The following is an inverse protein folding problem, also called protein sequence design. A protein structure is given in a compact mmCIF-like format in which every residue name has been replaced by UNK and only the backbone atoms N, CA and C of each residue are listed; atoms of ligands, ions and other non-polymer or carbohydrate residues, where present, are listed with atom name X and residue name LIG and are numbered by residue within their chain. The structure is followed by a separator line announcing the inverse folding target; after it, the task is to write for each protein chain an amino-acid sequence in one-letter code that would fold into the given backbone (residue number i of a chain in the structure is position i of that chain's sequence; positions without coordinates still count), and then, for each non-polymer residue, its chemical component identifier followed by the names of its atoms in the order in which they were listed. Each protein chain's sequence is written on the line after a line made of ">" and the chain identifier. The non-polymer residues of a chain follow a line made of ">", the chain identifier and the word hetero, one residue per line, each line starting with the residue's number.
data_IF_911287304073
#
_entry.id   IF_911287304073
#
_cell.length_a   1.000
_cell.length_b   1.000
_cell.length_c   1.000
_cell.angle_alpha   90.00
_cell.angle_beta   90.00
_cell.angle_gamma   90.00
#
_symmetry.space_group_name_H-M   'P 1'
#
loop_
_entity.id
_entity.type
_entity.pdbx_description
1 polymer ?
#
# COMPACT_ATOMS: atom_id res chain seq x y z
N UNK A 1 -15.76 19.64 -13.51
CA UNK A 1 -16.63 18.46 -13.21
C UNK A 1 -17.55 18.02 -13.91
N UNK A 2 -18.10 18.86 -15.01
CA UNK A 2 -18.96 18.61 -15.65
C UNK A 2 -18.77 17.47 -17.17
N UNK A 3 -18.03 16.75 -17.25
CA UNK A 3 -17.15 15.67 -18.04
C UNK A 3 -16.75 14.68 -16.90
N UNK A 4 -17.20 14.22 -16.17
CA UNK A 4 -16.77 13.23 -14.85
C UNK A 4 -17.96 12.07 -15.02
N UNK A 5 -18.10 11.00 -16.11
CA UNK A 5 -19.12 10.21 -16.68
C UNK A 5 -18.89 9.45 -14.75
N UNK A 6 -20.03 9.04 -13.83
CA UNK A 6 -20.29 8.65 -13.01
C UNK A 6 -19.12 7.09 -12.39
N UNK A 7 -18.29 7.14 -13.42
CA UNK A 7 -17.04 5.75 -12.91
C UNK A 7 -16.27 5.93 -12.22
N UNK A 8 -15.78 7.44 -12.09
CA UNK A 8 -15.08 8.12 -11.23
C UNK A 8 -15.08 7.82 -9.74
N UNK A 9 -17.10 8.26 -9.28
CA UNK A 9 -17.21 7.63 -7.99
C UNK A 9 -17.53 6.45 -7.86
N UNK A 10 -18.04 5.01 -9.20
CA UNK A 10 -17.94 3.84 -8.36
C UNK A 10 -16.48 3.85 -8.26
N UNK A 11 -15.37 3.97 -8.89
CA UNK A 11 -14.05 3.12 -8.79
C UNK A 11 -13.48 3.77 -7.58
N UNK A 12 -13.77 5.13 -7.41
CA UNK A 12 -13.68 5.80 -5.71
C UNK A 12 -14.21 6.17 -5.20
N UNK A 13 -14.26 5.65 -3.76
CA UNK A 13 -15.61 5.44 -3.08
C UNK A 13 -15.78 6.71 -2.11
N UNK A 14 -14.37 7.18 -2.42
CA UNK A 14 -14.12 8.86 -1.25
C UNK A 14 -13.53 9.78 -2.25
N UNK A 15 -14.30 9.86 -3.17
CA UNK A 15 -13.38 10.91 -4.35
C UNK A 15 -13.27 12.30 -4.18
N UNK A 16 -13.50 13.22 -3.14
CA UNK A 16 -13.30 14.16 -2.36
C UNK A 16 -12.12 14.15 -1.42
N UNK A 17 -12.05 13.00 -0.41
CA UNK A 17 -11.20 13.30 0.31
C UNK A 17 -9.88 12.70 -0.47
N UNK A 18 -9.81 12.03 -1.27
CA UNK A 18 -9.04 11.39 -2.37
C UNK A 18 -8.39 12.93 -2.93
N UNK A 19 -8.96 13.84 -3.33
CA UNK A 19 -8.78 15.15 -4.04
C UNK A 19 -8.05 15.87 -3.25
N UNK A 20 -8.47 15.95 -1.67
CA UNK A 20 -7.77 16.83 -0.91
C UNK A 20 -6.72 16.13 -0.30
N UNK A 21 -6.64 14.79 -0.37
CA UNK A 21 -5.22 14.36 -0.18
C UNK A 21 -4.10 14.35 -0.65
N UNK A 22 -4.90 14.71 -2.33
CA UNK A 22 -3.70 14.70 -3.48
C UNK A 22 -3.43 15.92 -3.53
N UNK A 23 -4.29 17.06 -3.33
CA UNK A 23 -3.35 18.50 -2.96
C UNK A 23 -2.40 18.28 -1.39
N UNK A 24 -2.62 17.57 -0.23
CA UNK A 24 -1.43 17.48 0.38
C UNK A 24 -0.47 17.23 -0.39
N UNK A 25 -0.33 16.24 -0.91
CA UNK A 25 0.88 15.42 -1.54
C UNK A 25 1.53 16.38 -2.51
N UNK A 26 0.76 17.28 -3.43
CA UNK A 26 1.11 18.49 -4.30
C UNK A 26 2.10 19.73 -3.11
N UNK A 27 1.52 20.16 -2.17
CA UNK A 27 1.57 20.83 -0.91
C UNK A 27 2.85 20.68 -0.59
N UNK A 28 2.83 18.93 -0.28
CA UNK A 28 4.22 18.46 0.72
C UNK A 28 5.22 18.42 -0.56
N UNK A 29 5.33 19.06 -1.61
CA UNK A 29 6.28 18.49 -3.02
C UNK A 29 6.58 16.90 -3.25
N UNK A 30 5.86 15.97 -2.53
CA UNK A 30 6.29 14.61 -3.03
C UNK A 30 6.33 14.22 -4.28
N UNK A 31 5.76 15.00 -5.21
CA UNK A 31 5.90 14.71 -6.48
C UNK A 31 5.33 16.04 -7.07
N UNK A 32 5.92 16.02 -8.66
CA UNK A 32 6.03 17.60 -9.29
C UNK A 32 4.63 18.08 -9.44
N UNK A 33 3.94 17.02 -9.94
CA UNK A 33 2.34 17.30 -10.17
C UNK A 33 1.48 16.13 -9.54
N UNK A 34 0.65 16.37 -8.71
CA UNK A 34 -0.43 15.28 -8.29
C UNK A 34 -1.64 15.06 -9.26
N UNK A 35 -1.85 13.37 -9.28
CA UNK A 35 -2.41 12.73 -10.37
C UNK A 35 -3.70 13.51 -10.03
N UNK A 36 -4.91 13.52 -11.47
CA UNK A 36 -5.97 13.52 -10.99
C UNK A 36 -6.99 12.64 -10.28
N UNK A 37 -8.37 12.68 -10.43
CA UNK A 37 -8.95 11.91 -10.27
C UNK A 37 -9.15 10.42 -11.34
N UNK A 38 -9.21 10.83 -12.40
CA UNK A 38 -9.57 9.58 -13.60
C UNK A 38 -8.15 9.25 -13.42
N UNK A 39 -6.90 9.80 -13.44
CA UNK A 39 -5.37 8.96 -13.52
C UNK A 39 -5.52 8.04 -12.25
N UNK A 40 -5.96 8.05 -10.69
CA UNK A 40 -6.04 7.70 -9.62
C UNK A 40 -6.66 6.37 -10.23
N UNK A 41 -7.59 6.50 -10.23
CA UNK A 41 -8.88 5.43 -10.98
C UNK A 41 -8.24 4.50 -11.58
N UNK A 42 -7.43 4.89 -12.55
CA UNK A 42 -6.98 3.90 -13.69
C UNK A 42 -5.83 2.96 -12.77
N UNK A 43 -5.09 4.12 -12.25
CA UNK A 43 -4.31 3.32 -10.76
C UNK A 43 -4.78 2.25 -9.65
N UNK A 44 -6.34 2.47 -9.47
CA UNK A 44 -6.66 1.67 -8.87
C UNK A 44 -7.44 0.80 -9.66
N UNK A 45 -7.58 0.63 -10.41
CA UNK A 45 -7.48 -0.65 -11.41
C UNK A 45 -6.53 -1.45 -11.92
N UNK A 46 -5.02 -0.65 -12.33
CA UNK A 46 -4.10 -1.45 -11.80
C UNK A 46 -3.75 -2.41 -11.29
N UNK A 47 -4.00 -1.64 -9.80
CA UNK A 47 -4.07 -2.39 -8.42
C UNK A 47 -5.07 -3.91 -8.18
N UNK A 48 -6.03 -3.80 -8.87
CA UNK A 48 -7.07 -4.94 -9.07
C UNK A 48 -6.50 -5.72 -9.82
N UNK A 49 -6.30 -5.48 -11.18
CA UNK A 49 -5.25 -6.17 -12.12
C UNK A 49 -4.04 -6.61 -11.32
N UNK A 50 -3.17 -6.41 -10.52
CA UNK A 50 -2.08 -7.07 -10.05
C UNK A 50 -3.07 -7.94 -8.58
N UNK A 51 -4.23 -8.07 -7.84
CA UNK A 51 -4.81 -8.91 -6.96
C UNK A 51 -4.80 -10.03 -8.23
N UNK A 52 -5.73 -10.04 -8.80
CA UNK A 52 -5.92 -10.88 -9.98
C UNK A 52 -4.84 -11.29 -10.82
N UNK A 53 -3.73 -11.06 -11.25
CA UNK A 53 -3.17 -11.69 -12.20
C UNK A 53 -1.34 -11.99 -11.43
N UNK A 54 -1.07 -11.21 -10.22
CA UNK A 54 -0.14 -11.56 -9.38
C UNK A 54 -0.61 -11.85 -7.88
N UNK A 55 -1.35 -12.90 -7.30
CA UNK A 55 -1.99 -12.85 -6.14
C UNK A 55 -1.06 -13.21 -5.30
N UNK A 56 0.34 -13.50 -5.77
CA UNK A 56 1.16 -14.71 -4.60
C UNK A 56 2.32 -13.45 -4.52
N UNK A 57 2.08 -12.23 -4.96
CA UNK A 57 2.95 -11.34 -4.38
C UNK A 57 2.07 -10.18 -2.61
N UNK A 58 1.11 -10.47 -3.21
CA UNK A 58 0.51 -9.70 -2.11
C UNK A 58 -0.36 -10.98 -0.71
N UNK A 59 0.74 -9.97 0.66
CA UNK A 59 0.28 -10.84 1.79
C UNK A 59 0.78 -12.22 1.88
N UNK A 60 2.05 -12.77 1.11
CA UNK A 60 3.67 -13.88 1.08
C UNK A 60 4.19 -13.49 1.49
N UNK A 61 5.09 -14.00 1.86
CA UNK A 61 6.32 -13.86 2.46
C UNK A 61 7.63 -15.10 1.31
N UNK A 62 8.91 -14.36 0.88
CA UNK A 62 10.08 -15.69 0.13
C UNK A 62 10.67 -15.95 0.76
N UNK A 63 11.16 -14.54 2.13
CA UNK A 63 12.38 -15.08 2.74
C UNK A 63 11.99 -16.07 3.70
N UNK A 64 11.02 -15.66 4.19
CA UNK A 64 10.75 -16.18 6.10
C UNK A 64 9.42 -16.70 6.08
N UNK A 65 9.63 -17.76 7.25
CA UNK A 65 8.82 -19.50 7.20
C UNK A 65 7.30 -18.45 8.35
N UNK A 66 6.68 -19.08 8.01
CA UNK A 66 5.32 -19.24 8.82
C UNK A 66 5.54 -19.69 10.47
N UNK A 67 5.57 -18.77 10.81
CA UNK A 67 5.54 -18.78 12.32
C UNK A 67 4.65 -20.05 13.17
N UNK A 68 6.01 -21.33 14.33
CA UNK A 68 5.44 -22.28 14.27
C UNK A 68 4.01 -22.57 15.20
N UNK A 69 3.32 -21.69 15.55
CA UNK A 69 2.23 -21.15 16.39
C UNK A 69 0.85 -21.87 15.21
N UNK A 70 0.15 -22.81 16.20
CA UNK A 70 -1.06 -23.40 14.79
C UNK A 70 -2.08 -22.25 14.74
N UNK A 71 -1.91 -20.91 15.64
CA UNK A 71 -2.95 -19.92 15.15
C UNK A 71 -2.30 -19.33 13.86
N UNK A 72 -1.21 -19.49 13.41
CA UNK A 72 -0.18 -18.33 12.42
C UNK A 72 -0.47 -20.01 11.32
N UNK A 73 -0.15 -21.08 11.23
CA UNK A 73 -0.57 -22.14 10.78
C UNK A 73 -1.85 -22.06 9.62
N UNK A 74 -2.55 -21.88 10.75
CA UNK A 74 -4.27 -21.72 10.43
C UNK A 74 -4.60 -20.89 9.41
N UNK A 75 -3.78 -19.24 10.06
CA UNK A 75 -4.04 -18.05 9.33
C UNK A 75 -3.25 -18.13 8.13
N UNK A 76 -2.10 -18.82 8.13
CA UNK A 76 -1.30 -18.75 6.79
C UNK A 76 -2.43 -19.18 5.40
N UNK A 77 -3.58 -20.27 5.32
CA UNK A 77 -4.41 -19.87 4.86
C UNK A 77 -5.28 -18.70 4.81
N UNK A 78 -5.19 -18.05 3.92
CA UNK A 78 -5.97 -16.54 3.33
C UNK A 78 -6.89 -16.68 3.45
N UNK A 79 -8.07 -17.56 2.93
CA UNK A 79 -9.88 -17.69 3.34
C UNK A 79 -9.95 -17.12 4.57
N UNK A 80 -9.39 -17.96 5.55
CA UNK A 80 -9.39 -17.99 7.16
C UNK A 80 -8.94 -16.84 7.69
N UNK A 81 -7.93 -16.18 7.22
CA UNK A 81 -7.11 -15.00 7.41
C UNK A 81 -7.90 -13.98 6.85
N UNK A 82 -8.59 -13.87 5.86
CA UNK A 82 -9.20 -12.48 5.48
C UNK A 82 -10.66 -12.09 6.52
N UNK A 83 -11.40 -12.91 7.12
CA UNK A 83 -12.28 -11.82 8.25
C UNK A 83 -11.83 -11.19 9.20
N UNK A 84 -10.23 -12.28 9.88
CA UNK A 84 -9.64 -11.06 11.00
C UNK A 84 -8.80 -9.97 10.22
N UNK A 85 -8.25 -9.72 8.57
CA UNK A 85 -7.63 -8.79 8.36
C UNK A 85 -9.14 -7.94 8.36
N UNK A 86 -10.43 -7.72 8.11
CA UNK A 86 -11.08 -6.94 8.12
C UNK A 86 -11.57 -6.58 9.40
N UNK A 87 -11.67 -7.15 10.56
CA UNK A 87 -12.21 -6.85 11.86
C UNK A 87 -11.06 -6.43 12.48
N UNK A 88 -9.52 -6.18 12.07
CA UNK A 88 -8.79 -5.84 12.49
C UNK A 88 -8.78 -4.34 11.65
N UNK A 89 -9.19 -4.16 10.84
CA UNK A 89 -9.08 -2.60 9.68
C UNK A 89 -7.69 -2.80 9.70
N UNK A 90 -6.81 -4.27 8.91
CA UNK A 90 -5.50 -4.40 8.88
C UNK A 90 -5.70 -4.38 7.23
N UNK A 91 -6.80 -4.42 6.47
CA UNK A 91 -7.00 -4.10 4.86
C UNK A 91 -8.10 -2.99 4.77
N UNK A 92 -7.97 -2.84 3.56
CA UNK A 92 -8.94 -1.46 3.14
C UNK A 92 -9.35 -2.12 1.70
N UNK A 93 -10.78 -2.86 1.43
CA UNK A 93 -10.67 -3.72 0.60
C UNK A 93 -11.77 -2.69 -0.60
N UNK A 94 -11.76 -1.35 -0.02
CA UNK A 94 -12.55 0.04 -0.35
C UNK A 94 -11.77 1.29 -0.88
N UNK A 95 -10.69 1.03 -0.79
CA UNK A 95 -9.81 2.36 -0.88
C UNK A 95 -8.31 1.44 -1.11
N UNK A 96 -8.07 0.98 -2.78
CA UNK A 96 -6.41 0.29 -2.99
C UNK A 96 -5.41 1.44 -2.75
N UNK A 97 -5.97 2.39 -3.13
CA UNK A 97 -4.86 3.52 -3.42
C UNK A 97 -4.00 4.06 -2.07
N UNK A 98 -4.86 3.66 -0.99
CA UNK A 98 -4.66 4.59 0.47
C UNK A 98 -4.74 5.72 0.66
N UNK A 99 -5.47 6.00 -0.46
CA UNK A 99 -5.28 8.05 -0.70
C UNK A 99 -6.33 8.62 0.37
N UNK A 100 -7.34 7.55 0.59
CA UNK A 100 -8.44 8.09 1.45
C UNK A 100 -8.27 7.14 2.96
N UNK A 101 -7.56 6.40 3.23
CA UNK A 101 -7.29 6.25 4.63
C UNK A 101 -6.70 7.09 5.29
N UNK A 102 -6.98 7.44 6.98
CA UNK A 102 -6.47 7.53 7.89
C UNK A 102 -5.41 6.98 8.46
N UNK A 103 -4.62 8.04 9.06
CA UNK A 103 -3.41 7.53 10.27
C UNK A 103 -3.62 6.35 10.42
N UNK A 104 -4.62 6.42 11.55
CA UNK A 104 -4.86 5.28 12.17
C UNK A 104 -5.16 3.89 11.54
N UNK A 105 -5.59 4.08 10.10
CA UNK A 105 -5.77 3.03 8.95
C UNK A 105 -4.95 2.33 9.05
N UNK A 106 -3.43 3.23 8.12
CA UNK A 106 -2.39 2.84 7.68
C UNK A 106 -1.80 2.19 8.70
N UNK A 107 -1.94 2.65 10.38
CA UNK A 107 -0.99 1.81 11.28
C UNK A 107 -1.47 0.73 11.77
N UNK A 108 -2.96 0.64 11.53
CA UNK A 108 -2.98 -0.70 11.32
C UNK A 108 -2.76 -1.94 10.86
N UNK A 109 -3.02 -0.91 9.38
CA UNK A 109 -2.70 -2.07 7.50
C UNK A 109 -1.15 -2.73 8.14
N UNK A 110 -0.26 -1.90 8.78
CA UNK A 110 1.10 -2.12 8.79
C UNK A 110 1.52 -3.26 9.96
N UNK A 111 0.82 -3.05 10.68
CA UNK A 111 0.95 -4.02 11.94
C UNK A 111 0.19 -4.95 11.69
N UNK A 112 -0.73 -5.40 11.24
CA UNK A 112 -1.96 -6.18 11.10
C UNK A 112 -1.86 -7.22 9.71
N UNK A 113 -0.82 -6.20 8.41
CA UNK A 113 -1.19 -7.27 6.99
C UNK A 113 0.49 -7.44 6.96
N UNK A 114 0.54 -8.53 6.71
CA UNK A 114 2.15 -9.01 5.87
C UNK A 114 2.22 -8.08 4.83
N UNK A 115 3.62 -7.15 4.59
CA UNK A 115 3.96 -6.72 3.01
C UNK A 115 5.69 -7.64 3.38
N UNK A 116 6.01 -8.20 1.97
CA UNK A 116 6.90 -8.34 1.25
C UNK A 116 8.34 -7.90 1.20
N UNK A 117 9.71 -8.00 1.67
CA UNK A 117 10.54 -6.91 1.31
C UNK A 117 10.41 -5.44 1.64
N UNK A 118 10.20 -4.41 0.44
CA UNK A 118 10.05 -3.26 0.98
C UNK A 118 8.74 -2.95 0.71
N UNK A 119 7.77 -3.61 0.24
CA UNK A 119 5.97 -3.26 -0.54
C UNK A 119 5.65 -2.61 1.60
N UNK A 120 6.02 -2.68 2.08
CA UNK A 120 5.63 -1.57 3.13
C UNK A 120 6.15 -0.06 2.97
N UNK A 121 6.51 0.08 1.82
CA UNK A 121 7.68 1.45 1.88
C UNK A 121 6.37 2.39 1.32
N UNK A 122 5.63 1.91 0.33
CA UNK A 122 4.21 2.35 -0.20
C UNK A 122 3.44 3.46 1.46
N UNK A 123 3.14 2.75 2.41
CA UNK A 123 2.49 2.86 3.47
C UNK A 123 3.31 3.57 4.22
N UNK A 124 4.76 3.80 4.59
CA UNK A 124 5.62 4.67 4.94
C UNK A 124 5.45 5.97 4.10
N UNK A 125 5.36 5.82 2.94
CA UNK A 125 5.48 7.28 2.30
C UNK A 125 3.99 7.73 2.61
N UNK A 126 3.40 7.28 2.58
CA UNK A 126 1.51 8.09 2.87
C UNK A 126 1.84 8.09 4.40
N UNK A 127 2.24 7.81 4.93
CA UNK A 127 2.19 7.91 6.87
C UNK A 127 3.27 8.68 7.29
N UNK A 128 4.15 9.81 6.22
CA UNK A 128 5.03 10.52 6.48
C UNK A 128 4.48 11.86 5.89
N UNK A 129 3.26 11.79 5.49
CA UNK A 129 2.36 13.19 5.58
C UNK A 129 1.72 13.26 6.67
N UNK A 130 1.48 12.01 7.66
CA UNK A 130 0.56 12.43 8.57
C UNK A 130 2.04 13.14 10.01
N UNK A 131 1.99 14.37 10.81
CA UNK A 131 2.30 14.71 11.59
C UNK A 131 2.30 13.89 12.85
N UNK A 132 4.07 13.16 12.89
CA UNK A 132 3.90 12.30 14.08
C UNK A 132 3.25 10.95 13.79
N UNK A 133 3.51 10.68 12.38
CA UNK A 133 2.74 8.94 11.70
C UNK A 133 4.31 8.01 12.07
N UNK A 134 5.21 8.49 11.32
CA UNK A 134 6.29 7.86 11.38
C UNK A 134 6.54 7.24 13.16
N UNK A 135 6.52 8.27 13.91
CA UNK A 135 7.00 8.09 15.22
C UNK A 135 5.97 7.41 15.76
N UNK A 136 4.87 7.29 15.68
CA UNK A 136 3.38 6.34 16.11
C UNK A 136 3.96 5.30 15.54
N UNK A 137 4.39 4.84 14.32
CA UNK A 137 4.56 3.55 13.82
C UNK A 137 5.65 2.81 14.51
N UNK A 138 6.74 3.72 15.02
CA UNK A 138 7.74 3.15 15.36
C UNK A 138 7.87 2.68 16.86
N UNK A 139 6.59 3.78 17.72
CA UNK A 139 6.73 3.22 18.90
C UNK A 139 5.28 1.95 19.20
N UNK A 140 4.49 1.96 18.11
CA UNK A 140 3.90 0.81 18.08
C UNK A 140 3.97 -0.82 17.83
N UNK A 141 5.05 -0.67 16.72
CA UNK A 141 6.24 -1.79 16.53
C UNK A 141 7.16 -2.65 17.30
N UNK A 142 7.85 -1.10 18.15
CA UNK A 142 8.37 -1.44 19.18
C UNK A 142 7.94 -2.41 20.55
N UNK A 143 6.41 -1.59 20.70
CA UNK A 143 5.75 -2.55 21.78
C UNK A 143 5.25 -4.41 21.16
N UNK A 144 5.33 -4.22 20.18
CA UNK A 144 4.87 -5.59 19.35
C UNK A 144 6.18 -5.97 19.87
N UNK A 145 6.99 -5.88 19.32
CA UNK A 145 8.26 -7.02 19.14
C UNK A 145 8.99 -7.21 20.68
N UNK A 146 8.73 -5.93 21.50
CA UNK A 146 9.21 -6.35 22.81
C UNK A 146 7.90 -6.96 24.07
N UNK A 147 6.48 -7.36 23.37
CA UNK A 147 5.76 -8.24 23.37
C UNK A 147 4.73 -7.46 24.48
N UNK A 148 5.50 -5.55 24.95
CA UNK A 148 4.62 -4.57 25.82
C UNK A 148 3.00 -4.36 25.40
N UNK A 149 3.00 -4.77 24.10
CA UNK A 149 1.08 -4.61 23.25
C UNK A 149 0.24 -5.66 23.73
N UNK A 150 -0.42 -5.77 24.45
CA UNK A 150 -1.29 -6.78 24.87
C UNK A 150 -1.87 -7.74 24.04
N UNK A 151 -1.82 -7.09 22.44
CA UNK A 151 -2.36 -7.95 21.23
C UNK A 151 -1.08 -8.23 20.58
N UNK A 152 0.32 -8.14 21.12
CA UNK A 152 1.47 -8.75 20.34
C UNK A 152 1.70 -9.68 19.83
N UNK A 153 1.29 -10.98 20.30
CA UNK A 153 1.02 -12.45 19.94
C UNK A 153 -0.21 -12.73 18.38
N UNK A 154 -1.00 -12.01 18.80
CA UNK A 154 -2.28 -12.00 18.18
C UNK A 154 -1.76 -11.30 16.19
N UNK A 155 -0.93 -10.10 16.90
CA UNK A 155 -0.39 -9.05 15.63
C UNK A 155 0.66 -10.29 14.95
N UNK A 156 1.43 -10.93 15.57
CA UNK A 156 2.32 -11.54 15.14
C UNK A 156 2.05 -12.67 14.08
N UNK A 157 0.91 -13.39 14.95
CA UNK A 157 0.02 -14.54 14.29
C UNK A 157 -0.99 -14.23 13.48
N UNK A 158 -0.96 -13.08 12.93
CA UNK A 158 -1.98 -12.69 12.21
C UNK A 158 -0.96 -11.91 10.94
N UNK A 159 -0.11 -11.60 11.03
CA UNK A 159 0.93 -11.36 9.53
C UNK A 159 1.45 -12.88 9.07
N UNK A 160 1.12 -14.19 10.03
CA UNK A 160 1.91 -15.49 9.95
C UNK A 160 3.16 -15.41 9.79
N UNK A 161 4.37 -14.63 9.74
CA UNK A 161 5.62 -14.81 9.21
C UNK A 161 6.76 -14.55 10.35
N UNK A 162 7.54 -15.14 10.70
CA UNK A 162 8.41 -14.77 11.20
C UNK A 162 9.26 -13.34 10.96
N UNK A 163 9.66 -12.51 12.21
CA UNK A 163 11.16 -11.62 11.66
C UNK A 163 10.06 -10.22 11.48
N UNK A 164 8.66 -10.37 11.12
CA UNK A 164 7.91 -9.33 10.08
C UNK A 164 7.69 -8.11 11.27
N UNK A 165 7.61 -7.77 12.37
CA UNK A 165 7.44 -7.08 13.06
C UNK A 165 8.78 -6.16 13.65
N UNK A 166 10.18 -6.78 13.59
CA UNK A 166 11.18 -6.52 13.66
C UNK A 166 11.53 -5.91 12.73
N UNK A 167 11.04 -6.59 11.04
CA UNK A 167 11.73 -5.78 9.70
C UNK A 167 11.13 -4.41 9.72
N UNK A 168 9.49 -4.02 10.38
CA UNK A 168 8.89 -3.08 10.09
C UNK A 168 9.45 -2.28 11.35
N UNK A 169 9.98 -2.44 12.49
CA UNK A 169 10.38 -1.54 13.45
C UNK A 169 11.69 -0.72 13.18
N UNK A 170 12.63 -1.88 12.30
CA UNK A 170 13.73 -1.75 11.64
C UNK A 170 13.52 -0.26 10.43
N UNK A 171 12.60 -0.88 9.67
CA UNK A 171 12.16 0.28 8.61
C UNK A 171 11.71 1.68 9.56
N UNK A 172 10.80 1.29 10.37
CA UNK A 172 10.09 2.89 10.77
C UNK A 172 11.38 3.41 11.64
N UNK A 173 12.12 2.75 11.77
CA UNK A 173 13.63 3.73 12.86
C UNK A 173 14.05 4.03 11.35
N UNK A 174 14.17 3.84 10.55
CA UNK A 174 15.46 4.33 9.27
C UNK A 174 14.60 5.63 8.80
N UNK A 175 13.45 5.29 8.94
CA UNK A 175 12.41 6.02 8.00
C UNK A 175 12.18 7.19 8.71
N UNK A 176 12.16 7.20 10.10
CA UNK A 176 11.96 8.43 10.63
C UNK A 176 13.49 9.29 11.00
N UNK A 177 14.66 8.57 10.80
CA UNK A 177 16.02 9.49 10.87
C UNK A 177 15.95 9.49 9.01
N UNK A 178 16.02 9.24 8.57
CA UNK A 178 16.67 9.64 7.17
C UNK A 178 15.33 9.60 5.82
N UNK A 179 14.30 9.86 6.18
CA UNK A 179 12.57 9.59 5.19
C UNK A 179 12.77 7.98 4.75
N UNK A 180 11.75 7.93 3.92
CA UNK A 180 11.75 6.28 3.12
C UNK A 180 12.70 6.86 2.13
N UNK A 181 13.53 5.74 1.95
CA UNK A 181 14.61 5.63 0.89
C UNK A 181 14.46 3.99 0.43
N UNK A 182 14.36 4.20 -1.32
CA UNK A 182 14.09 3.15 -1.82
C UNK A 182 15.65 3.05 -2.86
N UNK A 183 15.70 1.99 -3.41
CA UNK A 183 16.97 1.72 -4.49
C UNK A 183 16.24 2.58 -5.79
N UNK A 184 16.76 3.20 -6.29
CA UNK A 184 15.99 3.64 -7.90
C UNK A 184 14.91 3.20 -8.92
N UNK A 185 15.18 1.60 -8.87
CA UNK A 185 14.19 0.83 -9.66
C UNK A 185 13.02 0.85 -8.61
N UNK A 186 12.82 0.83 -7.05
CA UNK A 186 11.94 0.84 -6.54
C UNK A 186 11.33 1.85 -6.24
N UNK A 187 11.69 3.23 -6.80
CA UNK A 187 11.70 4.32 -6.16
C UNK A 187 10.49 4.62 -7.51
N UNK A 188 11.14 4.30 -8.50
CA UNK A 188 10.03 4.32 -9.70
C UNK A 188 9.14 3.47 -10.18
N UNK A 189 8.78 2.25 -9.50
CA UNK A 189 7.72 0.92 -9.04
C UNK A 189 6.46 1.23 -8.38
N UNK A 190 5.43 1.78 -9.57
CA UNK A 190 4.51 2.17 -8.99
C UNK A 190 3.13 0.84 -7.63
N UNK A 191 4.46 -0.38 -7.94
CA UNK A 191 3.85 -1.35 -6.88
C UNK A 191 4.87 -1.47 -5.21
N UNK A 192 5.22 -0.37 -5.36
CA UNK A 192 6.04 -0.43 -4.42
C UNK A 192 6.60 0.96 -3.63
N UNK A 193 6.61 1.79 -4.62
CA UNK A 193 6.61 3.18 -3.74
C UNK A 193 5.15 4.01 -4.17
N UNK A 194 5.10 4.83 -3.11
CA UNK A 194 3.88 5.85 -3.45
C UNK A 194 3.85 6.35 -4.35
N UNK A 195 5.16 7.44 -4.32
CA UNK A 195 5.58 8.71 -5.26
C UNK A 195 5.25 7.96 -6.46
N UNK A 196 6.71 6.71 -6.78
CA UNK A 196 6.46 5.96 -8.04
C UNK A 196 5.26 5.59 -8.50
N UNK A 197 3.94 5.83 -7.87
CA UNK A 197 2.65 5.27 -7.97
C UNK A 197 2.12 6.69 -8.37
N UNK A 198 2.30 7.46 -8.15
CA UNK A 198 1.56 8.81 -7.94
C UNK A 198 2.36 9.43 -9.60
N UNK A 199 3.63 9.00 -9.61
CA UNK A 199 4.13 9.25 -11.03
C UNK A 199 3.39 8.77 -12.22
N UNK A 200 3.20 7.53 -11.94
CA UNK A 200 2.66 6.54 -12.67
C UNK A 200 1.38 6.86 -13.20
N UNK A 201 0.53 6.90 -11.97
CA UNK A 201 -1.08 7.73 -12.72
C UNK A 201 -0.80 9.03 -12.78
N UNK A 202 0.19 10.10 -12.84
CA UNK A 202 0.14 11.53 -13.62
C UNK A 202 0.66 11.35 -15.30
N UNK A 203 1.45 10.22 -15.42
CA UNK A 203 1.81 10.12 -16.75
C UNK A 203 0.33 9.62 -17.65
N UNK A 204 -1.03 8.97 -17.43
CA UNK A 204 -2.01 8.52 -18.03
C UNK A 204 -2.69 9.60 -18.54
N UNK A 205 -3.81 8.95 -19.47
CA UNK A 205 -4.71 10.17 -19.64
C UNK A 205 -5.57 11.05 -18.80
N UNK A 206 -5.90 11.88 -18.61
CA UNK A 206 -6.49 12.87 -17.75
C UNK A 206 -8.04 12.78 -17.53
N UNK A 207 -8.23 12.74 -18.55
CA UNK A 207 -9.77 12.38 -19.23
C UNK A 207 -10.23 10.95 -19.02
N UNK A 208 -11.25 10.98 -18.57
CA UNK A 208 -12.35 9.28 -19.15
C UNK A 208 -12.28 9.33 -20.86
N UNK A 209 -12.41 10.68 -21.58
CA UNK A 209 -12.82 10.43 -23.10
C UNK A 209 -11.43 10.33 -24.02
N UNK A 210 -10.08 10.43 -23.23
CA UNK A 210 -9.03 10.00 -23.34
C UNK A 210 -8.80 8.36 -23.09
N UNK A 211 -8.88 8.33 -21.61
CA UNK A 211 -8.56 6.56 -20.70
C UNK A 211 -9.65 5.38 -21.76
N UNK A 212 -10.41 5.73 -21.95
CA UNK A 212 -11.21 4.86 -22.75
C UNK A 212 -10.68 4.33 -23.48
N UNK A 213 -10.65 5.30 -24.80
CA UNK A 213 -9.72 4.77 -26.10
C UNK A 213 -8.05 4.20 -25.91
N UNK A 214 -7.48 4.62 -24.91
CA UNK A 214 -6.37 3.85 -24.50
C UNK A 214 -6.27 2.97 -23.64
N UNK A 215 -7.38 2.17 -23.09
CA UNK A 215 -7.63 1.62 -22.27
C UNK A 215 -8.14 0.33 -23.53
N UNK A 216 -8.94 0.26 -24.60
CA UNK A 216 -9.59 -0.56 -25.26
C UNK A 216 -7.90 -1.18 -26.58
N UNK A 217 -7.46 0.30 -27.09
CA UNK A 217 -6.24 0.06 -28.05
C UNK A 217 -5.00 -0.41 -27.45
N UNK A 218 -4.96 -1.02 -25.82
CA UNK A 218 -3.73 -1.43 -25.21
C UNK A 218 -2.36 -0.53 -24.70
N UNK A 219 -3.12 0.78 -25.30
CA UNK A 219 -1.63 1.92 -24.88
C UNK A 219 -1.41 1.98 -23.34
N UNK A 220 -2.19 1.82 -22.73
CA UNK A 220 -1.96 1.94 -20.85
C UNK A 220 -1.82 0.86 -20.75
N UNK A 221 -0.42 0.31 -20.05
CA UNK A 221 -0.35 -1.37 -19.32
C UNK A 221 -0.37 -0.89 -18.04
N UNK A 222 -1.88 -2.04 -17.91
CA UNK A 222 -1.85 -2.17 -16.13
C UNK A 222 -1.21 -3.23 -15.43
N UNK A 223 -0.27 -3.75 -15.88
CA UNK A 223 -0.05 -5.01 -15.66
C UNK A 223 1.17 -5.36 -16.08
N UNK A 224 2.17 -5.06 -17.25
CA UNK A 224 3.76 -5.59 -17.29
C UNK A 224 4.39 -4.88 -16.96
N UNK A 225 4.13 -4.39 -15.27
CA UNK A 225 5.88 -4.94 -14.56
C UNK A 225 6.04 -5.92 -14.43
N UNK A 226 7.35 -6.19 -15.27
CA UNK A 226 8.22 -7.04 -15.32
C UNK A 226 9.23 -6.97 -14.03
N UNK A 227 8.73 -7.85 -12.58
CA UNK A 227 10.00 -7.85 -11.92
C UNK A 227 11.39 -8.36 -12.64
N UNK A 228 12.25 -8.31 -13.26
CA UNK A 228 13.45 -8.60 -13.37
C UNK A 228 14.19 -8.51 -12.33
N UNK A 229 13.87 -9.93 -11.19
CA UNK A 229 14.33 -10.33 -10.34
C UNK A 229 16.20 -10.10 -10.65
N UNK A 230 16.65 -9.01 -10.15
CA UNK A 230 18.20 -9.20 -9.90
C UNK A 230 18.76 -10.30 -9.34
N UNK A 231 18.87 -11.06 -9.93
CA UNK A 231 19.66 -12.11 -9.72
C UNK A 231 20.57 -11.87 -9.15
N UNK A 232 21.40 -11.91 -7.63
CA UNK A 232 22.31 -11.71 -6.57
C UNK A 232 23.46 -12.08 -7.71
#
# INVERSE_FOLDING_TARGET
>A
MRDDPLWTGALLLFPRRIAENLARVEQAGLVPRAPNLVQVSLGVIRMWVRLVKRPETIGTCTAHHVRPTFRARLLAYRPLRFPFLLRERAIAPLDFSGLASSRERILRHLLGAHHDVNQFAYDLEILALHPGGLEELHERARRVVEGEDPRAEWLRDLVVFEGYHENLLAAAEHARAHGVRLAPHEADDPDISFTGYMRWCARLPATWREAIPALLCGDIDLGAYRYEAVMA
#
